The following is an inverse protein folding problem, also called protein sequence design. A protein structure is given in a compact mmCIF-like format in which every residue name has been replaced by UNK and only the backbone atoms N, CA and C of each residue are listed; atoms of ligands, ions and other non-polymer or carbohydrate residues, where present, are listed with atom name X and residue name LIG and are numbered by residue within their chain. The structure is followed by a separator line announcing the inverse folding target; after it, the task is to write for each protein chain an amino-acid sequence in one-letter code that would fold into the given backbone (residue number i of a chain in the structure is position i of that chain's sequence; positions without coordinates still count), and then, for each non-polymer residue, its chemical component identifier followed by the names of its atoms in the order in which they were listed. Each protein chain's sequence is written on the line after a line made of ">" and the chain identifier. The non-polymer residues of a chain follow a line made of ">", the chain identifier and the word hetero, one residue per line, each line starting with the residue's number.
data_IF_546332657243
#
_entry.id   IF_546332657243
#
_cell.length_a   1.000
_cell.length_b   1.000
_cell.length_c   1.000
_cell.angle_alpha   90.00
_cell.angle_beta   90.00
_cell.angle_gamma   90.00
#
_symmetry.space_group_name_H-M   'P 1'
#
loop_
_entity.id
_entity.type
_entity.pdbx_description
1 polymer ?
#
# COMPACT_ATOMS: atom_id res chain seq x y z
N UNK A 1 -7.48 67.83 5.21
CA UNK A 1 -7.92 66.59 4.55
C UNK A 1 -6.77 65.50 4.15
N UNK A 2 -5.79 66.24 3.10
CA UNK A 2 -4.45 65.41 3.12
C UNK A 2 -3.65 64.68 4.00
N UNK A 3 -3.95 64.67 5.33
CA UNK A 3 -3.11 64.22 6.76
C UNK A 3 -4.10 62.86 6.75
N UNK A 4 -5.12 62.53 6.09
CA UNK A 4 -5.95 61.82 6.44
C UNK A 4 -6.07 60.61 5.78
N UNK A 5 -5.59 60.70 4.41
CA UNK A 5 -5.63 59.98 3.09
C UNK A 5 -3.87 59.29 3.25
N UNK A 6 -2.71 60.19 3.99
CA UNK A 6 -1.72 59.88 4.00
C UNK A 6 -1.48 58.83 5.00
N UNK A 7 -2.30 59.43 6.62
CA UNK A 7 -2.59 58.24 7.56
C UNK A 7 -2.63 56.75 7.44
N UNK A 8 -3.93 56.56 6.62
CA UNK A 8 -4.54 55.43 5.92
C UNK A 8 -3.80 55.02 5.10
N UNK A 9 -2.72 55.52 3.73
CA UNK A 9 -2.19 55.02 3.22
C UNK A 9 -0.83 54.01 3.76
N UNK A 10 -0.36 55.01 4.91
CA UNK A 10 0.60 54.17 5.76
C UNK A 10 0.47 53.16 6.31
N UNK A 11 -1.28 53.08 6.74
CA UNK A 11 -1.39 52.09 8.00
C UNK A 11 -1.99 50.94 7.07
N UNK A 12 -2.26 51.06 5.61
CA UNK A 12 -2.41 50.01 4.78
C UNK A 12 -1.34 49.58 4.12
N UNK A 13 -0.16 50.03 4.46
CA UNK A 13 1.22 49.31 4.08
C UNK A 13 1.88 49.11 4.84
N UNK A 14 2.25 48.87 6.38
CA UNK A 14 2.02 48.67 6.99
C UNK A 14 1.41 47.53 7.69
N UNK A 15 0.15 47.25 7.50
CA UNK A 15 -0.68 46.37 7.12
C UNK A 15 -0.57 45.09 6.11
N UNK A 16 -0.59 45.33 5.29
CA UNK A 16 0.00 44.68 3.59
C UNK A 16 1.07 43.33 4.16
N UNK A 17 1.96 44.27 4.55
CA UNK A 17 2.81 43.52 5.15
C UNK A 17 2.37 41.99 6.15
N UNK A 18 1.50 42.69 7.20
CA UNK A 18 1.03 41.35 7.88
C UNK A 18 -0.41 40.59 7.36
N UNK A 19 -0.84 40.88 6.11
CA UNK A 19 -1.82 40.50 5.28
C UNK A 19 -1.14 39.55 4.43
N UNK A 20 -0.18 39.99 4.11
CA UNK A 20 0.88 38.84 3.09
C UNK A 20 1.71 37.87 4.19
N UNK A 21 2.41 38.30 5.25
CA UNK A 21 2.24 37.03 6.14
C UNK A 21 1.53 36.53 6.42
N UNK A 22 0.15 36.77 6.59
CA UNK A 22 -1.12 35.73 7.29
C UNK A 22 -1.34 34.86 5.98
N UNK A 23 -1.55 35.56 5.51
CA UNK A 23 -1.98 34.85 3.50
C UNK A 23 -0.70 33.53 3.61
N UNK A 24 1.25 33.87 3.65
CA UNK A 24 1.86 33.01 3.51
C UNK A 24 2.03 31.70 4.65
N UNK A 25 1.38 32.59 5.53
CA UNK A 25 0.99 30.91 6.86
C UNK A 25 -0.07 30.38 6.60
N UNK A 26 -1.22 31.20 6.17
CA UNK A 26 -2.37 30.24 6.25
C UNK A 26 -2.41 29.09 4.91
N UNK A 27 -1.57 29.78 3.53
CA UNK A 27 -1.85 29.12 2.38
C UNK A 27 -0.70 27.71 2.22
N UNK A 28 0.42 28.41 2.95
CA UNK A 28 2.17 27.34 3.24
C UNK A 28 1.13 26.10 3.60
N UNK A 29 0.76 25.92 4.67
CA UNK A 29 0.25 24.81 5.60
C UNK A 29 -0.70 24.24 4.57
N UNK A 30 -1.75 24.76 4.38
CA UNK A 30 -3.00 23.82 3.27
C UNK A 30 -2.18 23.44 2.18
N UNK A 31 -1.44 24.04 1.35
CA UNK A 31 -0.72 23.15 0.59
C UNK A 31 0.49 22.12 0.92
N UNK A 32 0.78 22.47 2.23
CA UNK A 32 1.78 21.05 2.41
C UNK A 32 0.48 19.80 3.14
N UNK A 33 -0.34 19.99 3.35
CA UNK A 33 -1.39 19.38 4.00
C UNK A 33 -2.12 18.70 2.72
N UNK A 34 -1.96 18.92 1.71
CA UNK A 34 -2.60 18.91 0.23
C UNK A 34 -1.51 17.61 -0.30
N UNK A 35 -0.35 18.18 -0.23
CA UNK A 35 0.94 16.97 -0.41
C UNK A 35 1.28 16.13 0.49
N UNK A 36 1.32 16.20 1.86
CA UNK A 36 0.88 15.25 2.85
C UNK A 36 -0.10 14.26 2.34
N UNK A 37 -1.33 14.32 2.26
CA UNK A 37 -2.48 13.53 2.14
C UNK A 37 -2.63 12.96 0.79
N UNK A 38 -1.95 13.27 -0.01
CA UNK A 38 -1.64 12.39 -1.33
C UNK A 38 -0.62 11.12 -1.29
N UNK A 39 0.94 12.02 -0.39
CA UNK A 39 1.49 10.76 -0.35
C UNK A 39 1.16 9.63 0.74
N UNK A 40 0.34 10.16 1.87
CA UNK A 40 -0.36 9.47 3.12
C UNK A 40 -1.27 8.12 2.35
N UNK A 41 -2.19 8.74 1.25
CA UNK A 41 -2.73 7.95 0.66
C UNK A 41 -2.18 7.03 -0.14
N UNK A 42 -1.39 7.08 -1.20
CA UNK A 42 -0.39 6.57 -1.88
C UNK A 42 0.41 5.17 -0.79
N UNK A 43 0.42 6.05 0.33
CA UNK A 43 1.37 5.07 1.46
C UNK A 43 0.12 4.08 1.64
N UNK A 44 -0.45 4.73 2.71
CA UNK A 44 -1.80 3.70 3.16
C UNK A 44 -2.18 2.74 2.09
N UNK A 45 -2.58 2.99 0.78
CA UNK A 45 -3.08 2.01 -0.49
C UNK A 45 -1.84 1.09 -0.32
N UNK A 46 -0.29 1.29 -0.41
CA UNK A 46 0.96 0.37 -0.61
C UNK A 46 0.65 -0.91 0.55
N UNK A 47 0.38 -0.03 1.62
CA UNK A 47 0.41 -0.66 3.55
C UNK A 47 -0.67 -1.90 3.40
N UNK A 48 -1.85 -1.20 2.61
CA UNK A 48 -3.20 -2.26 2.46
C UNK A 48 -2.96 -3.64 1.74
N UNK A 49 -2.44 -3.33 0.82
CA UNK A 49 -2.04 -4.52 -0.99
C UNK A 49 -1.34 -5.24 -0.46
N UNK A 50 0.13 -4.64 0.52
CA UNK A 50 1.11 -5.27 1.36
C UNK A 50 0.34 -6.32 2.33
N UNK A 51 -0.55 -5.78 3.15
CA UNK A 51 -1.29 -6.46 3.98
C UNK A 51 -1.66 -7.80 3.75
N UNK A 52 -2.64 -7.27 2.37
CA UNK A 52 -4.00 -8.50 1.93
C UNK A 52 -2.43 -9.29 1.02
N UNK A 53 -1.96 -8.79 0.64
CA UNK A 53 -0.87 -9.88 0.09
C UNK A 53 -0.03 -10.97 0.86
N UNK A 54 -0.05 -10.64 2.17
CA UNK A 54 0.47 -10.91 2.83
C UNK A 54 -0.15 -12.22 4.23
N UNK A 55 -1.05 -11.66 4.07
CA UNK A 55 -2.43 -12.56 4.57
C UNK A 55 -2.97 -13.49 3.43
N UNK A 56 -2.91 -13.57 2.06
CA UNK A 56 -3.07 -14.54 1.51
C UNK A 56 -2.22 -15.58 0.91
N UNK A 57 -0.61 -15.13 1.17
CA UNK A 57 0.36 -15.53 1.30
C UNK A 57 0.18 -16.61 2.69
N UNK A 58 0.17 -15.90 3.86
CA UNK A 58 0.34 -16.87 5.45
C UNK A 58 -1.13 -17.85 4.91
N UNK A 59 -2.57 -17.70 4.17
CA UNK A 59 -3.69 -18.57 4.07
C UNK A 59 -2.74 -19.40 3.01
N UNK A 60 -2.29 -19.38 1.88
CA UNK A 60 -1.57 -20.53 0.76
C UNK A 60 -0.70 -21.68 1.69
N UNK A 61 0.10 -20.96 2.79
CA UNK A 61 1.02 -21.47 3.62
C UNK A 61 0.01 -22.51 4.68
N UNK A 62 -0.71 -22.36 5.22
CA UNK A 62 -1.73 -22.95 6.17
C UNK A 62 -2.36 -23.80 5.14
N UNK A 63 -3.02 -23.51 3.87
CA UNK A 63 -3.56 -24.65 3.30
C UNK A 63 -2.43 -25.42 2.57
N UNK A 64 -1.40 -25.41 2.07
CA UNK A 64 -0.16 -26.09 2.27
C UNK A 64 -0.46 -27.10 3.61
N UNK A 65 -0.03 -26.62 4.72
CA UNK A 65 0.29 -27.27 6.60
C UNK A 65 -1.10 -28.32 6.48
N UNK A 66 -2.21 -27.66 5.73
CA UNK A 66 -3.30 -28.83 5.60
C UNK A 66 -2.90 -30.08 4.89
N UNK A 67 -2.77 -29.97 3.79
CA UNK A 67 -2.23 -30.55 2.62
C UNK A 67 -1.58 -32.05 3.54
N UNK A 68 -0.80 -30.69 3.60
CA UNK A 68 0.53 -32.39 4.24
C UNK A 68 0.87 -33.18 5.19
N UNK A 69 -0.38 -32.48 6.41
CA UNK A 69 -0.62 -33.23 7.24
C UNK A 69 -1.61 -34.32 7.03
N UNK A 70 -2.64 -33.87 6.09
CA UNK A 70 -3.54 -35.27 5.42
C UNK A 70 -2.69 -36.23 3.94
N UNK A 71 -1.84 -35.91 3.90
CA UNK A 71 -0.84 -36.58 2.89
C UNK A 71 0.39 -36.23 3.34
N UNK A 72 1.24 -36.92 4.41
CA UNK A 72 2.34 -36.82 4.97
C UNK A 72 3.42 -37.02 3.82
N UNK A 73 3.16 -38.33 3.54
CA UNK A 73 4.43 -38.83 2.37
C UNK A 73 5.04 -38.22 0.77
N UNK A 74 4.25 -37.21 0.79
CA UNK A 74 3.97 -36.43 -0.70
C UNK A 74 4.44 -34.65 0.13
N UNK A 75 5.84 -34.65 -1.41
CA UNK A 75 6.39 -32.88 -1.56
C UNK A 75 4.54 -32.47 -1.51
N UNK A 76 3.94 -31.45 -1.28
CA UNK A 76 3.07 -30.66 -1.39
C UNK A 76 3.09 -29.72 -2.92
N UNK A 77 2.64 -30.30 -4.12
CA UNK A 77 2.52 -29.55 -5.03
C UNK A 77 0.92 -28.85 -5.09
N UNK A 78 0.86 -27.70 -5.80
CA UNK A 78 -0.22 -27.23 -5.82
C UNK A 78 -0.22 -26.13 -6.90
N UNK A 79 -1.58 -26.35 -7.67
CA UNK A 79 -2.06 -25.25 -8.98
C UNK A 79 -1.91 -24.02 -8.39
N UNK A 80 -2.02 -22.62 -9.55
CA UNK A 80 -2.40 -21.61 -9.07
C UNK A 80 -3.73 -20.91 -9.47
N UNK A 81 -4.95 -21.95 -10.10
CA UNK A 81 -5.74 -22.40 -10.14
C UNK A 81 -6.89 -22.83 -9.48
N UNK A 82 -6.33 -23.93 -8.59
CA UNK A 82 -6.76 -24.54 -7.37
C UNK A 82 -6.39 -23.52 -6.43
N UNK A 83 -5.86 -22.70 -6.15
CA UNK A 83 -5.57 -22.41 -4.71
C UNK A 83 -6.55 -20.77 -4.96
N UNK A 84 -6.70 -20.21 -6.20
CA UNK A 84 -7.71 -18.95 -6.53
C UNK A 84 -8.81 -19.34 -5.85
N UNK A 85 -9.54 -20.77 -6.88
CA UNK A 85 -10.89 -21.40 -6.16
C UNK A 85 -11.11 -21.28 -4.83
N UNK A 86 -10.23 -22.66 -4.16
CA UNK A 86 -9.92 -22.56 -2.39
C UNK A 86 -9.75 -21.47 -1.48
N UNK A 87 -9.15 -20.34 -2.37
CA UNK A 87 -9.16 -19.22 -1.65
C UNK A 87 -9.95 -18.16 -1.67
N UNK A 88 -10.66 -18.43 -2.99
CA UNK A 88 -11.57 -17.33 -3.41
C UNK A 88 -11.12 -15.78 -3.80
N UNK A 89 -9.88 -16.26 -4.66
CA UNK A 89 -9.51 -14.60 -4.80
C UNK A 89 -9.08 -14.81 -6.16
N UNK A 90 -8.41 -14.08 -7.09
CA UNK A 90 -7.95 -13.79 -8.39
C UNK A 90 -6.75 -14.66 -8.33
N UNK A 91 -6.78 -15.09 -9.21
CA UNK A 91 -5.37 -16.04 -9.60
C UNK A 91 -3.98 -14.95 -10.13
N UNK A 92 -4.17 -14.00 -10.30
CA UNK A 92 -2.89 -12.91 -10.33
C UNK A 92 -2.61 -12.35 -9.03
N UNK A 93 -3.88 -12.67 -8.04
CA UNK A 93 -3.32 -12.17 -6.75
C UNK A 93 -2.71 -13.12 -5.55
N UNK A 94 -2.88 -14.64 -6.16
CA UNK A 94 -2.40 -15.95 -5.45
C UNK A 94 -1.28 -16.05 -6.32
N UNK A 95 -0.54 -15.41 -7.66
CA UNK A 95 0.52 -15.25 -8.86
C UNK A 95 1.54 -14.62 -7.81
N UNK A 96 0.91 -13.30 -7.50
CA UNK A 96 2.14 -12.62 -6.91
C UNK A 96 2.17 -13.27 -5.53
N UNK A 97 1.00 -13.55 -4.67
CA UNK A 97 1.53 -14.05 -3.29
C UNK A 97 2.61 -15.27 -3.25
N UNK A 98 2.45 -15.69 -4.39
CA UNK A 98 3.38 -17.52 -4.33
C UNK A 98 4.79 -16.82 -4.80
N UNK A 99 4.76 -15.82 -5.63
CA UNK A 99 5.92 -14.93 -6.13
C UNK A 99 6.91 -13.98 -4.96
N UNK A 100 6.42 -13.77 -3.89
CA UNK A 100 6.34 -13.69 -2.78
C UNK A 100 7.43 -14.05 -1.75
N UNK A 101 6.19 -15.52 -1.41
CA UNK A 101 6.83 -16.53 -0.74
C UNK A 101 7.91 -17.36 -1.79
N UNK A 102 7.86 -17.12 -3.07
CA UNK A 102 9.42 -17.73 -3.51
C UNK A 102 10.63 -16.83 -2.82
N UNK A 103 10.25 -16.05 -2.97
CA UNK A 103 11.54 -14.90 -2.69
C UNK A 103 11.99 -14.94 -0.75
N UNK A 104 10.40 -15.77 -0.64
CA UNK A 104 11.36 -16.18 1.43
C UNK A 104 11.61 -17.65 1.35
N UNK A 105 11.83 -18.07 -0.04
CA UNK A 105 12.32 -19.59 0.01
C UNK A 105 11.07 -20.47 0.18
N UNK A 106 9.62 -20.07 0.61
CA UNK A 106 8.71 -20.98 1.65
C UNK A 106 8.08 -22.10 0.54
N UNK A 107 7.92 -21.56 -1.15
CA UNK A 107 7.81 -22.22 -2.29
C UNK A 107 8.87 -22.18 -3.30
N UNK A 108 9.02 -23.37 -3.77
CA UNK A 108 9.75 -23.59 -5.28
C UNK A 108 8.09 -23.76 -6.39
N UNK A 109 9.15 -23.35 -8.08
CA UNK A 109 8.38 -23.32 -9.17
C UNK A 109 8.24 -24.88 -9.43
N UNK A 110 7.27 -25.48 -9.46
CA UNK A 110 7.37 -27.00 -10.22
C UNK A 110 7.75 -26.49 -11.85
N UNK A 111 8.20 -28.31 -12.52
CA UNK A 111 8.72 -28.11 -13.20
C UNK A 111 7.63 -27.81 -15.08
N UNK A 112 6.24 -27.98 -14.17
CA UNK A 112 5.08 -27.92 -14.72
C UNK A 112 4.78 -25.98 -14.20
N UNK A 113 4.25 -25.70 -15.70
CA UNK A 113 3.41 -24.28 -15.72
C UNK A 113 2.39 -24.18 -15.08
N UNK A 114 2.20 -23.42 -14.06
CA UNK A 114 1.12 -22.71 -13.40
C UNK A 114 0.98 -24.05 -11.78
N UNK A 115 1.79 -24.87 -11.65
CA UNK A 115 1.99 -25.73 -10.32
C UNK A 115 3.38 -25.27 -9.65
N UNK A 116 3.16 -25.41 -8.28
CA UNK A 116 4.43 -24.87 -7.72
C UNK A 116 4.21 -25.73 -6.21
N UNK A 117 5.60 -26.09 -5.18
CA UNK A 117 6.00 -27.05 -4.78
C UNK A 117 5.61 -26.14 -3.64
N UNK A 118 5.08 -26.29 -2.38
CA UNK A 118 5.33 -25.53 -1.46
C UNK A 118 5.98 -26.50 -0.19
N UNK A 119 7.24 -25.68 0.21
CA UNK A 119 7.84 -26.39 1.48
C UNK A 119 7.44 -26.16 2.74
N UNK A 120 6.90 -27.28 3.35
CA UNK A 120 5.92 -27.70 4.54
C UNK A 120 6.86 -27.63 5.39
#
# INVERSE_FOLDING_TARGET
>A
MTNFFTASCSWIALHWWFVLILCALGIAPICMRGFETEKSRVERARRKQKKQLRELADKIVSYGRNVHQTFPTGDVVVSEEDLAEQLGNRSDAVVTALNLLLNEQKVQKAPLRGYWKLNV
#
